data_IF_125420341897
#
_entry.id   IF_125420341897
#
_cell.length_a   1.000
_cell.length_b   1.000
_cell.length_c   1.000
_cell.angle_alpha   90.00
_cell.angle_beta   90.00
_cell.angle_gamma   90.00
#
_symmetry.space_group_name_H-M   'P 1'
#
loop_
_entity.id
_entity.type
_entity.pdbx_description
1 polymer ?
#
# COMPACT_ATOMS: atom_id res chain seq x y z
N UNK A 1 -35.02 6.47 35.71
CA UNK A 1 -33.28 5.68 35.87
C UNK A 1 -32.90 5.85 35.06
N UNK A 2 -31.83 6.89 35.60
CA UNK A 2 -31.19 7.64 34.81
C UNK A 2 -29.88 6.77 34.60
N UNK A 3 -29.19 5.94 33.02
CA UNK A 3 -28.34 5.35 32.85
C UNK A 3 -27.10 6.09 33.32
N UNK A 4 -26.46 5.54 34.22
CA UNK A 4 -25.33 5.62 34.87
C UNK A 4 -23.76 5.61 33.75
N UNK A 5 -23.80 4.89 32.74
CA UNK A 5 -23.05 5.07 32.09
C UNK A 5 -22.39 5.95 31.09
N UNK A 6 -21.17 6.38 30.82
CA UNK A 6 -20.62 7.27 30.03
C UNK A 6 -21.44 6.20 28.86
N UNK A 7 -21.81 6.98 27.04
CA UNK A 7 -22.16 6.76 25.73
C UNK A 7 -21.11 5.68 25.41
N UNK A 8 -21.28 4.63 25.07
CA UNK A 8 -20.17 3.90 24.64
C UNK A 8 -19.66 4.55 23.24
N UNK A 9 -18.30 4.10 22.81
CA UNK A 9 -18.19 4.73 21.43
C UNK A 9 -19.05 4.18 20.45
N UNK A 10 -19.51 4.99 19.03
CA UNK A 10 -20.18 4.13 18.61
C UNK A 10 -19.66 3.26 17.80
N UNK A 11 -20.15 2.22 17.63
CA UNK A 11 -19.67 1.15 16.43
C UNK A 11 -19.86 0.89 14.94
N UNK A 12 -19.23 0.43 14.57
CA UNK A 12 -19.84 0.04 12.57
C UNK A 12 -21.00 0.17 12.42
N UNK A 13 -21.95 -0.42 13.40
CA UNK A 13 -23.12 -0.51 13.21
C UNK A 13 -24.15 0.42 13.11
N UNK A 14 -23.57 1.70 13.37
CA UNK A 14 -23.90 2.85 12.88
C UNK A 14 -22.79 4.09 12.41
N UNK A 15 -22.56 3.60 11.56
CA UNK A 15 -21.11 4.54 10.19
C UNK A 15 -21.16 5.62 10.05
N UNK A 16 -22.02 6.44 10.36
CA UNK A 16 -22.79 8.19 10.72
C UNK A 16 -22.42 8.47 11.71
N UNK A 17 -22.91 7.59 13.16
CA UNK A 17 -22.68 8.18 14.16
C UNK A 17 -21.01 8.08 14.68
N UNK A 18 -20.05 6.72 13.64
CA UNK A 18 -18.94 6.96 13.57
C UNK A 18 -18.01 8.34 12.90
N UNK A 19 -18.41 8.66 12.21
CA UNK A 19 -18.19 9.72 11.42
C UNK A 19 -18.06 11.02 12.11
N UNK A 20 -19.44 10.95 13.15
CA UNK A 20 -19.56 12.20 13.88
C UNK A 20 -18.81 12.11 14.92
N UNK A 21 -18.92 10.95 15.49
CA UNK A 21 -17.82 10.64 16.38
C UNK A 21 -15.99 10.94 16.29
N UNK A 22 -15.67 10.87 14.98
CA UNK A 22 -14.33 11.30 14.46
C UNK A 22 -14.48 12.32 14.31
N UNK A 23 -15.37 13.21 13.97
CA UNK A 23 -15.63 14.71 13.77
C UNK A 23 -14.77 15.00 15.37
N UNK A 24 -15.60 14.74 15.95
CA UNK A 24 -15.10 14.99 17.56
C UNK A 24 -14.06 15.10 18.27
N UNK A 25 -13.20 14.08 17.91
CA UNK A 25 -12.09 13.67 17.96
C UNK A 25 -10.53 14.81 16.98
N UNK A 26 -11.28 15.72 15.87
CA UNK A 26 -10.70 16.03 15.02
C UNK A 26 -10.53 17.44 15.76
N UNK A 27 -11.83 17.81 16.25
CA UNK A 27 -11.91 19.02 16.80
C UNK A 27 -11.58 19.23 18.09
N UNK A 28 -10.89 18.18 18.89
CA UNK A 28 -10.19 17.94 19.66
C UNK A 28 -8.92 18.62 19.72
N UNK A 29 -8.27 17.70 18.68
CA UNK A 29 -6.76 18.21 18.00
C UNK A 29 -6.55 19.55 16.99
N UNK A 30 -7.34 20.31 16.29
CA UNK A 30 -7.69 21.46 16.77
C UNK A 30 -7.51 22.16 17.74
N UNK A 31 -8.50 22.51 18.27
CA UNK A 31 -8.17 22.82 19.72
C UNK A 31 -6.99 22.47 20.53
N UNK A 32 -6.10 21.83 20.13
CA UNK A 32 -5.12 21.40 21.00
C UNK A 32 -4.02 22.38 19.96
N UNK A 33 -3.93 22.37 18.77
CA UNK A 33 -2.95 22.95 17.46
C UNK A 33 -3.43 24.62 17.70
N UNK A 34 -4.98 25.23 18.12
CA UNK A 34 -5.17 26.54 18.71
C UNK A 34 -4.14 27.10 19.90
N UNK A 35 -4.28 26.23 21.10
CA UNK A 35 -3.69 26.15 22.38
C UNK A 35 -2.31 26.18 22.37
N UNK A 36 -1.75 25.18 21.25
CA UNK A 36 -0.11 25.24 21.23
C UNK A 36 0.59 26.50 20.55
N UNK A 37 -0.46 27.27 19.96
CA UNK A 37 0.13 28.57 19.30
C UNK A 37 0.46 29.56 20.69
N UNK A 38 0.04 30.02 22.00
CA UNK A 38 -0.07 31.05 22.76
C UNK A 38 1.19 30.31 23.90
N UNK A 39 0.69 28.64 24.08
CA UNK A 39 2.29 28.20 25.10
C UNK A 39 3.42 27.99 24.36
N UNK A 40 3.57 28.15 23.02
CA UNK A 40 4.76 28.11 22.45
C UNK A 40 5.67 29.71 22.89
N UNK A 41 4.51 30.50 22.84
CA UNK A 41 5.24 31.88 23.06
C UNK A 41 5.22 32.11 24.36
N UNK A 42 4.68 31.49 25.52
CA UNK A 42 5.02 31.84 26.68
C UNK A 42 6.13 30.33 27.35
N UNK A 43 5.89 29.65 27.24
CA UNK A 43 6.92 28.17 27.72
C UNK A 43 8.13 27.73 26.81
N UNK A 44 7.94 27.57 25.64
CA UNK A 44 8.86 27.42 24.22
C UNK A 44 8.75 26.15 24.30
N UNK A 45 9.56 25.34 23.57
CA UNK A 45 9.28 23.82 23.33
C UNK A 45 9.52 22.86 24.30
N UNK A 46 9.13 23.41 25.53
CA UNK A 46 8.68 21.95 26.65
C UNK A 46 8.02 20.80 26.29
N UNK A 47 8.11 20.34 27.47
CA UNK A 47 7.32 18.57 27.06
C UNK A 47 6.01 18.73 26.65
N UNK A 48 5.40 19.48 27.30
CA UNK A 48 3.97 19.45 27.34
C UNK A 48 3.72 20.16 25.80
N UNK A 49 4.42 20.85 25.33
CA UNK A 49 4.35 21.17 23.65
C UNK A 49 4.66 20.34 22.48
N UNK A 50 5.59 19.62 22.91
CA UNK A 50 5.97 17.72 22.17
C UNK A 50 4.85 17.09 22.13
N UNK A 51 4.66 16.97 23.70
CA UNK A 51 3.75 16.06 23.39
C UNK A 51 2.26 16.74 22.82
N UNK A 52 1.92 17.59 22.82
CA UNK A 52 0.75 18.32 22.16
C UNK A 52 0.86 17.92 20.42
N UNK A 53 2.24 18.31 20.05
CA UNK A 53 2.69 18.22 18.60
C UNK A 53 2.42 16.63 18.37
N UNK A 54 3.52 15.93 18.79
CA UNK A 54 3.20 14.21 18.72
C UNK A 54 1.77 13.99 18.55
N UNK A 55 0.90 14.21 19.50
CA UNK A 55 -0.35 13.67 19.60
C UNK A 55 -1.24 14.61 18.16
N UNK A 56 -0.90 15.86 17.50
CA UNK A 56 -1.67 15.99 16.32
C UNK A 56 -1.01 15.52 15.45
N UNK A 57 0.22 15.18 15.33
CA UNK A 57 0.58 14.46 14.11
C UNK A 57 0.24 13.17 13.87
N UNK A 58 0.16 12.38 15.22
CA UNK A 58 -0.18 11.07 15.03
C UNK A 58 -1.56 10.93 14.90
N UNK A 59 -1.95 11.86 15.34
CA UNK A 59 -3.63 11.73 14.50
C UNK A 59 -3.99 11.97 13.29
N UNK A 60 -3.59 13.02 12.90
CA UNK A 60 -3.66 13.60 11.41
C UNK A 60 -3.25 12.72 10.11
N UNK A 61 -1.71 12.21 10.57
CA UNK A 61 -1.24 11.02 9.59
C UNK A 61 -1.46 9.56 9.33
N UNK A 62 -2.14 9.63 10.68
CA UNK A 62 -2.97 8.20 11.02
C UNK A 62 -4.27 7.85 10.90
N UNK A 63 -5.43 8.89 11.19
CA UNK A 63 -6.85 8.87 10.98
C UNK A 63 -7.29 9.73 10.64
N UNK A 64 -6.89 11.05 10.07
CA UNK A 64 -8.00 11.49 9.07
C UNK A 64 -8.05 11.20 7.98
N UNK A 65 -7.14 11.17 7.44
CA UNK A 65 -7.34 10.50 5.55
C UNK A 65 -8.34 9.24 5.64
N UNK A 66 -8.42 8.27 6.58
CA UNK A 66 -9.45 6.93 6.52
C UNK A 66 -10.68 7.47 7.04
N UNK A 67 -10.42 8.96 7.65
CA UNK A 67 -12.47 9.85 7.62
C UNK A 67 -12.42 10.31 5.98
N UNK A 68 -11.31 10.66 5.49
CA UNK A 68 -11.83 11.19 4.00
C UNK A 68 -12.11 10.17 2.67
N UNK A 69 -11.80 8.92 3.39
CA UNK A 69 -11.55 7.83 2.63
C UNK A 69 -12.75 7.27 3.00
N UNK A 70 -13.50 7.35 4.09
CA UNK A 70 -14.75 6.63 4.48
C UNK A 70 -15.89 7.92 3.51
N UNK A 71 -15.93 8.83 3.45
CA UNK A 71 -16.65 10.12 2.72
C UNK A 71 -16.22 9.01 1.11
N UNK A 72 -15.28 9.26 0.30
CA UNK A 72 -14.83 9.28 -0.64
C UNK A 72 -15.18 8.19 -1.66
N UNK A 73 -14.84 7.26 -0.96
CA UNK A 73 -15.02 5.76 -1.62
C UNK A 73 -15.99 5.15 -1.12
N UNK A 74 -17.13 5.65 0.06
CA UNK A 74 -17.86 4.34 0.09
C UNK A 74 -19.55 5.90 0.57
N UNK A 75 -19.43 6.53 1.25
CA UNK A 75 -20.43 7.26 1.68
C UNK A 75 -20.96 8.33 0.52
N UNK A 76 -20.32 8.99 -0.31
CA UNK A 76 -20.26 10.02 -1.68
C UNK A 76 -20.77 9.28 -2.97
N UNK A 77 -20.31 8.08 -3.14
CA UNK A 77 -20.86 6.87 -3.89
C UNK A 77 -22.16 6.35 -3.76
N UNK A 78 -22.63 6.25 -2.53
CA UNK A 78 -23.57 5.32 -2.44
C UNK A 78 -24.77 6.52 -1.94
N UNK A 79 -24.57 7.69 -1.86
CA UNK A 79 -25.15 8.99 -1.83
C UNK A 79 -25.47 8.97 -2.87
N UNK A 80 -24.34 8.90 -3.73
CA UNK A 80 -24.79 9.68 -5.62
C UNK A 80 -25.76 8.06 -6.63
N UNK A 81 -26.02 7.11 -5.63
CA UNK A 81 -26.27 5.77 -6.56
C UNK A 81 -27.74 6.13 -5.25
N UNK A 82 -27.88 6.37 -4.83
CA UNK A 82 -29.32 6.25 -4.12
C UNK A 82 -30.24 7.81 -3.92
N UNK A 83 -29.69 8.89 -4.05
CA UNK A 83 -30.29 10.26 -3.89
C UNK A 83 -31.20 10.07 -5.13
N UNK A 84 -32.26 11.27 -5.21
CA UNK A 84 -33.54 11.51 -6.62
C UNK A 84 -33.65 12.86 -6.15
N UNK A 85 -34.10 13.38 -6.91
CA UNK A 85 -34.91 15.07 -7.10
C UNK A 85 -33.97 15.51 -6.64
N UNK A 86 -34.09 16.61 -5.80
CA UNK A 86 -33.78 17.74 -4.60
C UNK A 86 -32.42 17.39 -4.16
N UNK A 87 -32.52 15.73 -3.54
CA UNK A 87 -31.04 15.57 -2.63
C UNK A 87 -29.95 15.16 -3.64
N UNK A 88 -30.47 14.82 -5.36
CA UNK A 88 -29.32 14.49 -5.95
C UNK A 88 -28.55 15.59 -6.40
N UNK A 89 -29.85 17.29 -6.88
CA UNK A 89 -29.14 18.46 -6.95
C UNK A 89 -28.51 18.74 -6.00
N UNK A 90 -28.37 18.70 -4.61
CA UNK A 90 -28.07 18.94 -3.47
C UNK A 90 -26.67 18.16 -3.76
N UNK A 91 -26.91 17.02 -3.92
CA UNK A 91 -25.24 16.29 -3.72
C UNK A 91 -24.35 16.54 -4.70
N UNK A 92 -25.02 16.86 -5.92
CA UNK A 92 -23.93 17.34 -7.23
C UNK A 92 -23.38 18.49 -6.89
N UNK A 93 -23.78 19.73 -6.19
CA UNK A 93 -23.38 20.56 -5.73
C UNK A 93 -22.24 20.70 -4.58
N UNK A 94 -22.85 19.70 -3.85
CA UNK A 94 -22.20 19.66 -2.29
C UNK A 94 -20.77 18.52 -2.95
N UNK A 95 -20.86 17.35 -3.04
CA UNK A 95 -19.54 16.14 -3.50
C UNK A 95 -18.07 16.66 -4.16
N UNK A 96 -18.29 17.74 -5.21
CA UNK A 96 -17.19 18.10 -5.44
C UNK A 96 -16.55 19.32 -4.77
N UNK A 97 -17.23 20.16 -3.84
CA UNK A 97 -16.71 20.84 -2.52
C UNK A 97 -16.40 20.12 -1.39
N UNK A 98 -17.01 18.78 -1.16
CA UNK A 98 -16.33 18.46 -0.02
C UNK A 98 -14.83 17.36 -0.61
N UNK A 99 -14.68 17.21 -1.67
CA UNK A 99 -13.31 16.71 -2.53
C UNK A 99 -12.74 17.63 -2.52
N UNK A 100 -13.14 18.94 -2.45
CA UNK A 100 -11.96 19.85 -2.74
C UNK A 100 -11.43 20.51 -1.34
N UNK A 101 -12.61 20.37 -0.40
CA UNK A 101 -11.82 20.55 1.00
C UNK A 101 -10.82 19.89 1.33
N UNK A 102 -10.85 18.15 1.33
CA UNK A 102 -10.26 17.13 1.66
C UNK A 102 -8.59 17.63 0.98
N UNK A 103 -8.79 18.03 -0.13
CA UNK A 103 -7.69 18.69 -1.31
C UNK A 103 -6.76 19.43 -0.32
N UNK A 104 -8.00 20.55 -0.17
CA UNK A 104 -7.21 22.21 0.65
C UNK A 104 -6.49 21.68 1.84
N UNK A 105 -7.24 20.46 2.64
CA UNK A 105 -7.00 20.63 3.96
C UNK A 105 -5.82 19.33 4.22
N UNK A 106 -5.05 18.40 3.04
CA UNK A 106 -4.24 17.79 3.00
C UNK A 106 -3.06 18.77 2.33
N UNK A 107 -2.85 20.11 1.76
CA UNK A 107 -2.21 21.05 1.29
C UNK A 107 -1.81 21.72 2.57
N UNK A 108 -2.64 21.92 3.41
CA UNK A 108 -2.33 22.86 4.44
C UNK A 108 -1.98 22.08 5.91
N UNK A 109 -2.05 20.58 5.79
CA UNK A 109 -0.99 19.80 6.94
C UNK A 109 0.24 19.45 6.49
N UNK A 110 0.21 19.76 5.24
CA UNK A 110 1.82 19.52 4.82
C UNK A 110 2.45 20.58 5.23
N UNK A 111 1.73 21.74 5.48
CA UNK A 111 2.71 23.28 5.92
C UNK A 111 3.17 22.94 6.89
N UNK A 112 1.96 22.20 8.10
CA UNK A 112 1.96 22.34 9.45
C UNK A 112 3.00 21.09 10.12
N UNK A 113 3.37 20.27 9.14
CA UNK A 113 3.48 19.07 9.38
C UNK A 113 4.69 18.68 9.61
N UNK A 114 5.73 19.61 8.82
CA UNK A 114 6.85 20.46 9.04
C UNK A 114 7.37 20.94 11.27
N UNK A 115 6.76 22.05 10.37
CA UNK A 115 6.78 22.90 11.57
C UNK A 115 6.55 22.20 13.21
N UNK A 116 5.66 21.46 13.27
CA UNK A 116 5.16 20.41 14.31
C UNK A 116 5.94 19.32 14.49
N UNK A 117 6.63 18.74 13.61
CA UNK A 117 7.81 17.84 13.55
C UNK A 117 9.10 18.13 14.27
N UNK A 118 9.51 19.57 14.00
CA UNK A 118 10.19 20.46 14.62
C UNK A 118 10.36 20.76 15.78
N UNK A 119 8.70 20.78 16.24
CA UNK A 119 8.32 21.16 17.63
C UNK A 119 8.38 19.47 18.22
N UNK A 120 7.85 19.00 18.16
CA UNK A 120 7.84 17.46 18.65
C UNK A 120 9.40 16.52 19.10
N UNK A 121 10.34 16.97 18.04
CA UNK A 121 11.59 16.74 18.27
C UNK A 121 12.24 17.72 18.89
N UNK A 122 12.05 18.63 19.73
CA UNK A 122 12.27 20.01 20.34
C UNK A 122 13.72 20.76 19.67
N UNK A 123 13.53 20.90 18.42
CA UNK A 123 14.37 21.54 17.20
C UNK A 123 14.16 22.79 16.99
N UNK A 124 12.55 22.94 17.17
CA UNK A 124 12.20 24.41 16.50
C UNK A 124 10.37 24.68 17.40
N UNK A 125 11.05 25.75 16.98
CA UNK A 125 9.53 26.98 18.36
C UNK A 125 8.29 27.38 17.02
N UNK A 126 9.08 27.40 15.92
CA UNK A 126 8.29 28.22 14.81
C UNK A 126 6.97 26.80 14.92
N UNK A 127 5.74 27.93 15.03
CA UNK A 127 4.06 27.38 14.28
C UNK A 127 3.69 28.76 13.95
N UNK A 128 3.05 28.67 12.69
CA UNK A 128 2.23 29.84 12.04
C UNK A 128 0.87 29.66 12.36
N UNK A 129 1.15 31.14 12.84
CA UNK A 129 -0.49 31.07 13.15
C UNK A 129 -1.92 31.34 12.21
N UNK A 130 -1.37 32.03 10.86
CA UNK A 130 -1.83 32.08 9.68
C UNK A 130 -2.32 30.41 9.19
N UNK A 131 -1.51 29.61 9.29
CA UNK A 131 -1.51 28.18 8.74
C UNK A 131 -2.23 27.57 9.63
N UNK A 132 -1.87 27.52 11.10
CA UNK A 132 -3.34 26.93 12.25
C UNK A 132 -4.31 27.30 11.65
N UNK A 133 -4.78 28.85 12.08
CA UNK A 133 -6.11 29.87 11.46
C UNK A 133 -6.71 29.03 9.89
N UNK A 134 -6.00 28.99 9.33
CA UNK A 134 -6.92 28.27 8.00
C UNK A 134 -6.79 26.68 7.69
N UNK A 135 -6.30 25.95 8.39
CA UNK A 135 -6.34 24.56 8.68
C UNK A 135 -7.64 24.27 9.91
N UNK A 136 -7.84 25.22 10.70
CA UNK A 136 -8.95 25.06 11.76
C UNK A 136 -10.12 25.58 10.62
N UNK A 137 -10.38 26.90 10.31
CA UNK A 137 -11.14 27.13 9.42
C UNK A 137 -11.77 26.15 8.42
N UNK A 138 -10.84 25.77 7.83
CA UNK A 138 -11.20 24.44 6.86
C UNK A 138 -11.94 23.37 7.30
N UNK A 139 -11.28 22.82 8.31
CA UNK A 139 -11.99 21.80 8.76
C UNK A 139 -13.75 21.78 9.43
N UNK A 140 -13.86 23.24 10.10
CA UNK A 140 -15.02 23.30 10.75
C UNK A 140 -15.74 23.28 9.46
N UNK A 141 -15.56 24.62 8.64
CA UNK A 141 -16.59 24.78 7.30
C UNK A 141 -16.80 22.88 7.14
N UNK A 142 -15.98 22.19 6.98
CA UNK A 142 -15.78 20.84 6.12
C UNK A 142 -17.16 20.11 7.00
N UNK A 143 -16.69 20.07 8.23
CA UNK A 143 -17.55 19.09 8.92
C UNK A 143 -19.20 20.03 9.19
N UNK A 144 -19.38 21.33 9.08
CA UNK A 144 -20.02 21.69 9.13
C UNK A 144 -21.50 21.19 7.90
N UNK A 145 -20.60 21.30 6.67
CA UNK A 145 -21.39 20.89 5.40
C UNK A 145 -22.04 19.61 5.73
N UNK A 146 -20.93 18.50 5.97
CA UNK A 146 -21.13 17.00 6.56
C UNK A 146 -21.99 16.86 7.26
N UNK A 147 -22.00 17.74 8.45
CA UNK A 147 -22.87 17.32 9.53
C UNK A 147 -24.65 17.75 9.59
N UNK A 148 -24.38 19.14 8.86
CA UNK A 148 -25.65 19.71 7.95
C UNK A 148 -26.56 19.49 7.04
N UNK A 149 -25.79 18.65 6.26
CA UNK A 149 -26.53 18.30 4.65
C UNK A 149 -26.07 16.52 4.87
N UNK A 150 -24.92 15.86 4.41
CA UNK A 150 -25.00 14.81 4.15
C UNK A 150 -25.01 13.75 5.18
N UNK A 151 -24.66 14.05 6.28
CA UNK A 151 -25.10 13.46 7.38
C UNK A 151 -26.55 12.73 7.51
N UNK A 152 -27.43 13.64 7.93
CA UNK A 152 -29.12 13.69 7.49
C UNK A 152 -29.59 12.88 6.45
N UNK A 153 -28.85 13.40 4.86
CA UNK A 153 -29.06 12.86 4.09
C UNK A 153 -28.97 11.04 3.84
N UNK A 154 -27.67 10.70 4.71
CA UNK A 154 -27.42 9.35 4.56
C UNK A 154 -28.24 8.37 5.75
N UNK A 155 -28.61 9.21 6.47
CA UNK A 155 -29.52 8.81 7.63
C UNK A 155 -31.05 8.78 7.25
N UNK A 156 -31.51 9.21 6.17
CA UNK A 156 -32.89 9.40 5.54
C UNK A 156 -32.58 8.46 4.28
N UNK A 157 -32.07 8.58 3.42
CA UNK A 157 -31.56 7.82 2.59
C UNK A 157 -31.33 6.21 2.03
N UNK A 158 -30.09 5.89 3.37
CA UNK A 158 -29.84 4.88 3.06
C UNK A 158 -30.72 3.12 3.71
N UNK A 159 -30.71 2.02 2.99
CA UNK A 159 -31.73 1.00 3.90
C UNK A 159 -30.71 0.61 4.80
N UNK A 160 -30.96 -0.36 5.67
CA UNK A 160 -30.22 -1.40 6.29
C UNK A 160 -29.45 -1.96 6.24
N UNK A 161 -28.91 -2.69 5.24
CA UNK A 161 -28.08 -3.67 3.78
C UNK A 161 -27.01 -2.20 3.80
N UNK A 162 -27.50 -1.14 3.27
CA UNK A 162 -26.59 -0.25 2.54
C UNK A 162 -25.84 0.67 4.20
N UNK A 163 -26.34 0.71 5.33
CA UNK A 163 -25.76 1.04 6.73
C UNK A 163 -25.13 -0.09 6.70
N UNK A 164 -25.42 -1.24 7.19
CA UNK A 164 -24.52 -2.15 7.14
C UNK A 164 -23.03 -2.37 6.17
N UNK A 165 -23.10 -2.35 5.02
CA UNK A 165 -22.14 -2.59 3.88
C UNK A 165 -21.06 -1.06 4.18
N UNK A 166 -21.43 -0.02 4.56
CA UNK A 166 -20.62 1.10 5.07
C UNK A 166 -19.93 0.81 5.88
N UNK A 167 -20.56 0.89 7.06
CA UNK A 167 -19.86 -0.03 8.15
C UNK A 167 -18.42 -1.08 7.98
N UNK A 168 -19.24 -1.96 7.42
CA UNK A 168 -17.79 -2.67 7.11
C UNK A 168 -17.01 -2.95 5.99
N UNK A 169 -17.21 -1.75 5.15
CA UNK A 169 -16.31 -1.11 4.29
C UNK A 169 -15.25 -0.07 5.29
N UNK A 170 -15.82 0.35 6.42
CA UNK A 170 -15.17 1.44 7.42
C UNK A 170 -14.25 0.32 8.02
N UNK A 171 -14.51 -1.31 8.86
CA UNK A 171 -13.99 -1.81 9.23
C UNK A 171 -13.13 -2.53 8.37
N UNK A 172 -12.93 -2.69 7.05
CA UNK A 172 -11.87 -2.94 6.15
C UNK A 172 -11.16 -2.06 6.38
N UNK A 173 -11.44 -1.14 5.80
CA UNK A 173 -10.22 -0.06 5.86
C UNK A 173 -9.44 0.02 7.16
N UNK A 174 -9.90 -0.21 8.13
CA UNK A 174 -9.12 -0.25 9.50
C UNK A 174 -8.27 -1.67 10.19
N UNK A 175 -8.23 -2.58 8.85
CA UNK A 175 -8.38 -3.85 9.22
C UNK A 175 -8.95 -4.80 9.91
N UNK A 176 -9.97 -4.38 10.56
CA UNK A 176 -10.65 -5.21 11.01
C UNK A 176 -11.71 -6.31 10.43
N UNK A 177 -12.03 -5.97 9.47
CA UNK A 177 -12.32 -7.24 8.85
C UNK A 177 -11.36 -7.75 7.54
N UNK A 178 -11.63 -8.97 7.45
CA UNK A 178 -10.53 -9.76 6.14
C UNK A 178 -11.24 -8.87 4.12
N UNK A 179 -10.57 -8.80 3.32
CA UNK A 179 -11.25 -7.94 2.09
C UNK A 179 -12.25 -9.77 1.62
N UNK A 180 -13.60 -9.72 1.69
CA UNK A 180 -14.32 -10.66 1.19
C UNK A 180 -13.56 -11.14 0.12
N UNK A 181 -14.17 -12.55 0.04
CA UNK A 181 -13.89 -12.99 -1.27
C UNK A 181 -14.95 -13.07 -2.10
N UNK A 182 -15.34 -12.69 -3.26
CA UNK A 182 -16.16 -12.60 -4.13
C UNK A 182 -17.61 -13.56 -4.23
N UNK A 183 -18.95 -13.45 -3.41
CA UNK A 183 -20.06 -14.07 -3.36
C UNK A 183 -21.17 -12.92 -3.38
N UNK A 184 -21.82 -12.77 -4.16
CA UNK A 184 -22.74 -12.06 -4.54
C UNK A 184 -23.78 -12.58 -5.35
N UNK A 185 -25.05 -12.90 -5.24
CA UNK A 185 -25.80 -13.59 -6.42
C UNK A 185 -26.95 -12.56 -7.46
N UNK A 186 -26.47 -12.26 -8.78
CA UNK A 186 -27.35 -11.10 -9.15
C UNK A 186 -27.73 -11.36 -10.19
N UNK A 187 -28.72 -11.31 -11.05
CA UNK A 187 -29.50 -11.73 -12.35
C UNK A 187 -28.93 -11.46 -13.19
N UNK A 188 -28.78 -12.37 -14.28
CA UNK A 188 -28.16 -12.61 -15.80
C UNK A 188 -28.11 -11.12 -16.81
N UNK A 189 -27.34 -10.69 -16.73
CA UNK A 189 -26.25 -9.76 -17.55
C UNK A 189 -25.32 -11.11 -17.91
N UNK A 190 -25.37 -10.98 -19.62
CA UNK A 190 -24.26 -12.31 -19.60
C UNK A 190 -22.74 -11.50 -19.64
N UNK A 191 -21.90 -12.37 -19.50
CA UNK A 191 -20.56 -12.13 -18.62
C UNK A 191 -19.68 -11.47 -19.64
N UNK A 192 -20.26 -11.32 -20.91
CA UNK A 192 -19.43 -10.81 -22.15
C UNK A 192 -19.70 -8.89 -21.90
N UNK A 193 -20.63 -8.55 -21.38
CA UNK A 193 -21.52 -7.33 -21.51
C UNK A 193 -21.08 -6.73 -19.40
N UNK A 194 -20.58 -7.36 -19.07
CA UNK A 194 -20.17 -6.59 -17.40
C UNK A 194 -19.06 -6.41 -17.62
N UNK A 195 -17.93 -8.10 -18.37
CA UNK A 195 -16.45 -7.82 -18.70
C UNK A 195 -16.14 -6.36 -19.45
N UNK A 196 -16.96 -6.21 -20.74
CA UNK A 196 -17.02 -4.94 -21.50
C UNK A 196 -17.15 -3.34 -20.56
N UNK A 197 -18.04 -3.67 -20.02
CA UNK A 197 -18.74 -2.28 -18.75
C UNK A 197 -17.04 -2.55 -18.20
N UNK A 198 -16.69 -2.97 -17.06
CA UNK A 198 -15.74 -2.81 -15.98
C UNK A 198 -14.41 -2.90 -17.28
N UNK A 199 -13.91 -3.23 -18.06
CA UNK A 199 -12.68 -3.25 -19.23
C UNK A 199 -12.99 -1.71 -19.47
N UNK A 200 -14.37 -0.95 -19.60
CA UNK A 200 -14.40 0.82 -19.97
C UNK A 200 -14.00 1.25 -18.98
N UNK A 201 -14.59 1.19 -17.14
CA UNK A 201 -14.37 1.70 -16.50
C UNK A 201 -12.84 1.69 -15.79
N UNK A 202 -11.70 1.43 -16.24
CA UNK A 202 -10.38 0.97 -15.89
C UNK A 202 -9.88 2.50 -16.32
N UNK A 203 -10.40 3.26 -17.59
CA UNK A 203 -9.58 4.30 -18.07
C UNK A 203 -9.59 5.43 -17.34
N UNK A 204 -10.89 4.96 -16.20
CA UNK A 204 -10.80 6.27 -14.99
C UNK A 204 -10.38 6.21 -13.99
N UNK A 205 -9.54 4.92 -14.34
CA UNK A 205 -8.91 4.59 -12.25
C UNK A 205 -8.24 5.37 -12.37
N UNK A 206 -7.49 6.68 -12.57
CA UNK A 206 -6.38 7.32 -12.98
C UNK A 206 -5.94 7.97 -11.34
N UNK A 207 -4.61 7.49 -10.95
CA UNK A 207 -4.36 8.36 -9.83
C UNK A 207 -2.89 9.64 -10.20
N UNK A 208 -3.13 10.73 -9.84
CA UNK A 208 -2.11 11.29 -9.83
C UNK A 208 -0.87 11.50 -8.52
N UNK A 209 0.35 10.99 -9.37
CA UNK A 209 1.32 10.67 -7.95
C UNK A 209 2.26 12.14 -7.97
N UNK A 210 2.85 12.00 -6.44
CA UNK A 210 3.30 13.23 -6.26
C UNK A 210 4.30 13.48 -5.04
N UNK A 211 4.11 12.01 -4.80
CA UNK A 211 5.10 11.73 -3.35
C UNK A 211 6.33 12.35 -3.45
N UNK A 212 7.57 12.27 -4.14
CA UNK A 212 8.96 12.36 -4.34
C UNK A 212 9.27 12.50 -5.85
N UNK A 213 10.49 13.37 -5.78
CA UNK A 213 11.12 13.73 -7.38
C UNK A 213 12.62 12.90 -7.31
N UNK A 214 13.29 12.77 -8.40
CA UNK A 214 14.24 11.90 -8.71
C UNK A 214 15.04 12.09 -9.63
N UNK A 215 16.36 12.85 -9.70
CA UNK A 215 17.29 13.78 -10.08
C UNK A 215 18.54 12.44 -9.77
N UNK A 216 18.95 12.98 -11.06
CA UNK A 216 20.82 12.41 -11.52
C UNK A 216 21.34 12.45 -10.14
N UNK A 217 21.44 13.57 -9.65
CA UNK A 217 22.06 13.91 -8.80
C UNK A 217 21.67 13.47 -7.36
N UNK A 218 20.86 12.74 -7.23
CA UNK A 218 20.04 12.63 -5.89
C UNK A 218 20.26 10.79 -6.28
N UNK A 219 20.74 10.13 -6.87
CA UNK A 219 21.12 8.87 -6.79
C UNK A 219 22.52 8.56 -6.85
N UNK A 220 23.00 7.47 -6.39
CA UNK A 220 24.22 7.09 -6.08
C UNK A 220 24.57 6.15 -7.43
N UNK A 221 26.20 6.25 -7.51
CA UNK A 221 26.63 5.87 -8.83
C UNK A 221 26.47 4.37 -9.20
N UNK A 222 26.77 3.58 -7.90
CA UNK A 222 26.32 2.30 -7.93
C UNK A 222 24.44 1.90 -7.32
N UNK A 223 24.28 0.95 -8.53
CA UNK A 223 22.60 1.08 -8.66
C UNK A 223 22.27 -0.37 -7.29
N UNK A 224 23.17 -0.67 -6.82
CA UNK A 224 22.80 -2.09 -5.73
C UNK A 224 23.16 -0.94 -4.77
N UNK A 225 24.00 -0.08 -4.48
CA UNK A 225 23.65 0.64 -2.96
C UNK A 225 22.55 1.43 -3.29
N UNK A 226 22.06 1.94 -5.11
CA UNK A 226 20.84 2.64 -4.44
C UNK A 226 19.40 2.04 -4.69
N UNK A 227 19.65 0.84 -5.06
CA UNK A 227 19.02 -0.12 -4.20
C UNK A 227 18.72 -0.52 -2.95
N UNK A 228 19.85 -0.60 -2.18
CA UNK A 228 19.73 -0.57 -1.05
C UNK A 228 18.72 0.63 -0.37
N UNK A 229 19.23 1.61 -0.60
CA UNK A 229 18.75 3.08 0.13
C UNK A 229 17.35 2.94 -0.10
N UNK A 230 16.82 2.92 -1.53
CA UNK A 230 15.24 2.35 -1.27
C UNK A 230 14.75 1.26 -0.64
N UNK A 231 15.37 0.55 -0.90
CA UNK A 231 14.76 -1.02 0.05
C UNK A 231 14.19 -0.47 1.54
N UNK A 232 15.85 0.06 2.06
CA UNK A 232 15.64 0.58 3.54
C UNK A 232 14.25 1.54 3.75
N UNK A 233 14.07 2.54 2.73
CA UNK A 233 12.78 3.45 2.85
C UNK A 233 11.69 2.72 2.86
N UNK A 234 11.62 1.56 1.99
CA UNK A 234 11.18 0.52 1.81
C UNK A 234 9.81 0.36 2.89
N UNK A 235 11.26 -0.14 3.39
CA UNK A 235 11.00 -1.16 5.46
C UNK A 235 10.50 0.10 5.98
N UNK A 236 11.13 1.36 6.16
CA UNK A 236 11.06 2.43 6.94
C UNK A 236 9.62 2.77 6.88
N UNK A 237 8.77 3.06 5.85
CA UNK A 237 7.72 3.24 5.23
C UNK A 237 6.41 2.48 5.25
N UNK A 238 7.11 1.15 5.90
CA UNK A 238 6.12 -0.16 6.27
C UNK A 238 5.71 -0.49 4.79
N UNK A 239 5.83 -0.80 3.66
CA UNK A 239 5.51 -1.18 2.57
C UNK A 239 5.23 -2.24 2.54
N UNK A 240 3.98 -2.66 2.63
CA UNK A 240 3.22 -3.69 2.13
C UNK A 240 4.09 -5.13 1.83
N UNK A 241 5.12 -6.20 2.28
CA UNK A 241 5.54 -6.88 1.16
C UNK A 241 6.61 -6.53 0.71
N UNK A 242 8.10 -5.45 1.03
CA UNK A 242 8.87 -4.96 0.06
C UNK A 242 9.61 -5.37 -0.49
N UNK A 243 9.80 -7.10 0.07
CA UNK A 243 10.43 -8.12 -0.71
C UNK A 243 10.25 -8.44 -1.52
N UNK A 244 8.76 -8.31 -2.02
CA UNK A 244 8.18 -9.41 -2.93
C UNK A 244 8.28 -8.84 -4.52
N UNK A 245 8.52 -9.62 -5.81
CA UNK A 245 9.13 -8.68 -6.69
C UNK A 245 8.43 -9.99 -7.45
N UNK A 246 7.42 -8.93 -9.05
CA UNK A 246 7.11 -9.98 -10.12
C UNK A 246 8.19 -10.73 -11.02
N UNK A 247 8.35 -11.89 -11.00
CA UNK A 247 9.39 -12.77 -11.70
C UNK A 247 8.93 -12.99 -12.99
N UNK A 248 9.43 -12.44 -14.34
CA UNK A 248 9.11 -12.36 -16.08
C UNK A 248 10.40 -13.56 -16.45
N UNK A 249 10.11 -14.83 -16.75
CA UNK A 249 10.86 -15.96 -17.56
C UNK A 249 10.45 -15.58 -19.18
N UNK A 250 11.22 -16.07 -19.92
CA UNK A 250 10.82 -16.32 -21.24
C UNK A 250 10.71 -17.93 -21.70
N UNK A 251 9.50 -18.66 -22.08
CA UNK A 251 9.48 -19.90 -22.16
C UNK A 251 9.62 -20.44 -24.08
N UNK A 252 9.54 -22.33 -24.01
CA UNK A 252 9.91 -22.03 -25.59
C UNK A 252 8.66 -21.33 -26.76
N UNK A 253 9.45 -21.01 -27.86
CA UNK A 253 8.61 -20.12 -29.01
C UNK A 253 8.27 -19.09 -28.45
N UNK A 254 9.38 -18.13 -27.49
CA UNK A 254 9.74 -16.65 -26.93
C UNK A 254 8.22 -16.40 -26.23
N UNK A 255 7.48 -17.44 -25.71
CA UNK A 255 6.52 -16.78 -24.75
C UNK A 255 6.99 -16.65 -23.29
N UNK A 256 6.31 -15.16 -22.85
CA UNK A 256 6.79 -14.53 -21.63
C UNK A 256 5.75 -15.23 -20.76
N UNK A 257 6.10 -15.55 -19.19
CA UNK A 257 5.40 -15.58 -18.13
C UNK A 257 5.87 -14.80 -16.67
N UNK A 258 4.83 -14.69 -16.15
CA UNK A 258 5.23 -14.16 -14.94
C UNK A 258 4.92 -14.52 -13.56
N UNK A 259 5.24 -14.51 -12.97
CA UNK A 259 4.82 -14.75 -11.00
C UNK A 259 5.59 -14.04 -9.80
N UNK A 260 5.05 -13.70 -8.87
CA UNK A 260 5.37 -13.35 -7.74
C UNK A 260 5.91 -14.12 -6.68
N UNK A 261 7.30 -13.45 -6.56
CA UNK A 261 8.51 -14.56 -6.11
C UNK A 261 8.81 -13.52 -4.77
N UNK A 262 9.34 -13.96 -3.73
CA UNK A 262 10.71 -13.17 -2.63
C UNK A 262 11.94 -12.90 -2.96
N UNK A 263 12.34 -12.12 -3.13
CA UNK A 263 13.84 -11.86 -2.46
C UNK A 263 14.14 -11.70 -1.43
N UNK A 264 14.95 -13.12 -1.58
CA UNK A 264 15.84 -13.10 0.15
C UNK A 264 17.18 -12.96 0.25
N UNK A 265 17.93 -12.29 -0.84
CA UNK A 265 19.19 -12.05 -0.60
C UNK A 265 19.19 -10.88 -1.74
N UNK A 266 20.24 -10.18 -1.47
CA UNK A 266 20.74 -9.31 -2.22
C UNK A 266 22.46 -9.03 -2.29
N UNK A 267 23.07 -8.97 -3.26
CA UNK A 267 24.64 -7.98 -2.25
C UNK A 267 25.21 -8.15 -3.98
N UNK A 268 26.40 -7.42 -3.77
CA UNK A 268 27.03 -7.03 -5.40
C UNK A 268 26.75 -8.39 -6.62
N UNK A 269 26.58 -9.11 -6.51
CA UNK A 269 27.03 -10.07 -7.04
C UNK A 269 25.35 -10.87 -7.77
N UNK A 270 24.40 -10.03 -7.06
CA UNK A 270 22.72 -9.73 -7.69
C UNK A 270 21.62 -10.05 -6.87
N UNK A 271 20.81 -10.16 -7.35
CA UNK A 271 19.08 -10.79 -6.17
C UNK A 271 18.88 -11.80 -6.54
N UNK A 272 19.07 -12.79 -5.24
CA UNK A 272 18.91 -14.48 -5.47
C UNK A 272 17.45 -14.42 -4.69
N UNK A 273 16.52 -15.70 -5.15
CA UNK A 273 15.38 -15.90 -4.78
C UNK A 273 15.42 -17.51 -4.51
N UNK A 274 15.06 -18.84 -4.31
CA UNK A 274 14.55 -19.71 -4.15
C UNK A 274 13.67 -20.31 -4.58
N UNK A 275 13.08 -21.47 -5.22
CA UNK A 275 12.41 -21.75 -6.00
C UNK A 275 12.63 -23.39 -5.88
N UNK A 276 11.43 -24.59 -6.74
CA UNK A 276 11.73 -25.98 -6.97
C UNK A 276 11.93 -25.83 -8.38
N UNK A 277 13.00 -26.86 -8.90
CA UNK A 277 14.24 -26.35 -10.01
C UNK A 277 12.93 -27.26 -11.13
N UNK A 278 11.72 -28.16 -10.37
CA UNK A 278 10.93 -28.64 -11.51
C UNK A 278 9.95 -27.76 -11.79
N UNK A 279 9.76 -26.71 -11.60
CA UNK A 279 8.81 -25.28 -11.56
C UNK A 279 8.38 -25.21 -12.86
N UNK A 280 7.44 -24.61 -14.03
CA UNK A 280 7.65 -23.61 -14.68
C UNK A 280 8.66 -22.89 -15.20
N UNK A 281 8.94 -21.93 -14.40
CA UNK A 281 9.79 -21.03 -14.37
C UNK A 281 11.31 -20.97 -14.22
N UNK A 282 11.57 -22.54 -13.61
CA UNK A 282 12.96 -23.22 -13.42
C UNK A 282 13.26 -23.85 -14.74
N UNK A 283 11.94 -24.41 -15.51
CA UNK A 283 12.54 -25.37 -17.10
C UNK A 283 12.97 -23.89 -17.79
N UNK A 284 11.91 -23.12 -17.82
CA UNK A 284 12.53 -21.67 -19.09
C UNK A 284 13.57 -21.26 -18.06
N UNK A 285 13.86 -20.86 -17.18
CA UNK A 285 15.18 -20.39 -16.83
C UNK A 285 16.42 -21.47 -17.52
N UNK A 286 16.35 -22.71 -17.44
CA UNK A 286 17.43 -23.59 -18.25
C UNK A 286 17.07 -23.71 -19.55
N UNK A 287 16.28 -23.19 -20.43
CA UNK A 287 16.36 -22.72 -21.74
C UNK A 287 16.27 -21.48 -22.01
N UNK A 288 16.23 -20.65 -21.54
CA UNK A 288 16.32 -19.15 -21.71
C UNK A 288 16.63 -18.49 -20.24
N UNK A 289 18.43 -18.11 -20.00
CA UNK A 289 18.57 -17.69 -18.93
C UNK A 289 18.84 -16.29 -18.22
N UNK A 290 17.48 -15.50 -19.34
CA UNK A 290 17.27 -13.95 -19.29
C UNK A 290 15.74 -14.05 -18.49
N UNK A 291 16.13 -12.98 -17.39
CA UNK A 291 14.87 -12.60 -16.80
C UNK A 291 14.57 -11.40 -16.41
N UNK A 292 13.64 -11.07 -15.79
CA UNK A 292 13.49 -9.49 -15.33
C UNK A 292 12.44 -10.06 -13.99
N UNK A 293 12.64 -8.85 -13.12
CA UNK A 293 12.17 -8.53 -11.86
C UNK A 293 11.93 -7.29 -11.88
N UNK A 294 10.74 -7.32 -11.42
CA UNK A 294 9.58 -5.46 -10.77
C UNK A 294 9.53 -5.94 -9.55
N UNK A 295 10.03 -4.94 -8.82
CA UNK A 295 9.52 -3.94 -7.34
C UNK A 295 8.45 -3.11 -7.74
N UNK A 296 6.98 -3.37 -7.23
CA UNK A 296 6.22 -2.27 -7.27
C UNK A 296 5.73 -1.88 -5.59
N UNK A 297 5.93 -0.73 -5.10
CA UNK A 297 6.03 -0.22 -3.90
C UNK A 297 4.86 0.87 -4.13
N UNK A 298 3.56 0.70 -4.19
CA UNK A 298 2.37 1.61 -4.46
C UNK A 298 2.74 2.51 -3.58
N UNK A 299 3.09 2.52 -2.14
CA UNK A 299 2.75 3.34 -1.28
C UNK A 299 4.05 4.59 -0.67
N UNK A 300 4.71 4.41 -2.17
CA UNK A 300 5.72 5.12 -2.48
C UNK A 300 5.87 5.48 -3.87
N UNK A 301 5.00 5.06 -4.51
CA UNK A 301 4.50 5.69 -5.82
C UNK A 301 6.00 4.81 -6.77
N UNK A 302 6.49 3.78 -6.09
CA UNK A 302 8.20 3.11 -6.68
C UNK A 302 7.91 2.08 -7.66
N UNK A 303 8.67 2.02 -8.82
CA UNK A 303 9.36 0.86 -9.37
C UNK A 303 10.67 0.35 -9.66
N UNK A 304 10.83 -0.41 -9.38
CA UNK A 304 12.53 -1.09 -9.32
C UNK A 304 12.36 -2.57 -10.89
N UNK A 305 12.88 -1.85 -11.96
CA UNK A 305 12.96 -2.87 -12.98
C UNK A 305 14.50 -2.88 -13.14
N UNK A 306 14.95 -4.61 -12.91
CA UNK A 306 16.46 -5.39 -13.13
C UNK A 306 15.71 -6.36 -14.02
N UNK A 307 17.28 -6.28 -15.01
CA UNK A 307 16.81 -7.15 -15.96
C UNK A 307 18.20 -7.48 -16.20
N UNK A 308 19.14 -9.05 -16.59
CA UNK A 308 19.98 -9.68 -16.53
C UNK A 308 19.80 -11.43 -16.55
N UNK A 309 21.15 -11.86 -16.58
CA UNK A 309 21.34 -13.14 -16.47
C UNK A 309 21.15 -13.75 -15.38
N UNK A 310 20.38 -15.07 -15.00
CA UNK A 310 20.29 -15.74 -14.11
C UNK A 310 20.92 -17.05 -14.34
N UNK A 311 21.61 -17.25 -12.66
CA UNK A 311 22.61 -18.40 -12.33
C UNK A 311 22.15 -18.93 -11.14
N UNK A 312 22.33 -20.53 -11.02
CA UNK A 312 21.88 -21.34 -10.22
C UNK A 312 22.88 -20.94 -8.99
N UNK A 313 22.37 -21.01 -7.94
CA UNK A 313 23.09 -20.92 -6.71
C UNK A 313 23.62 -22.07 -6.08
N UNK A 314 24.82 -21.82 -5.44
CA UNK A 314 25.32 -23.04 -4.81
C UNK A 314 24.65 -24.06 -4.24
N UNK A 315 25.05 -25.40 -3.82
CA UNK A 315 24.13 -26.40 -3.00
C UNK A 315 24.56 -26.15 -1.79
N UNK A 316 25.58 -25.31 -1.16
CA UNK A 316 26.14 -24.91 0.32
C UNK A 316 25.05 -23.82 0.25
N UNK A 317 24.54 -22.73 -0.43
CA UNK A 317 23.92 -21.23 -0.11
C UNK A 317 22.38 -21.63 -0.14
N UNK A 318 21.80 -23.12 -0.80
CA UNK A 318 20.82 -23.58 -0.99
C UNK A 318 20.18 -24.53 -0.01
N UNK A 319 21.14 -25.07 0.89
CA UNK A 319 21.16 -26.11 1.87
C UNK A 319 20.86 -25.11 3.46
N UNK A 320 21.85 -23.83 3.19
CA UNK A 320 21.65 -22.78 4.28
C UNK A 320 20.42 -22.57 4.61
N UNK A 321 20.31 -21.79 3.11
CA UNK A 321 18.30 -21.19 3.56
C UNK A 321 17.35 -22.13 3.19
N UNK A 322 17.20 -23.51 2.70
CA UNK A 322 16.23 -24.25 2.97
C UNK A 322 16.34 -24.75 4.64
N UNK A 323 17.33 -24.67 5.28
CA UNK A 323 17.56 -25.67 6.90
C UNK A 323 17.18 -23.89 7.71
N UNK A 324 17.26 -22.74 7.12
CA UNK A 324 16.90 -21.79 8.07
C UNK A 324 14.72 -21.33 7.90
N UNK A 325 14.17 -22.20 7.07
CA UNK A 325 13.13 -22.06 6.67
C UNK A 325 12.23 -22.64 8.08
N UNK A 326 11.18 -22.39 8.61
CA UNK A 326 10.05 -22.84 9.04
C UNK A 326 10.08 -23.98 8.94
N UNK A 327 9.38 -25.37 9.70
CA UNK A 327 9.39 -26.94 9.44
C UNK A 327 8.41 -26.93 8.36
N UNK A 328 7.01 -26.29 8.34
CA UNK A 328 6.30 -26.80 7.35
C UNK A 328 6.58 -25.89 6.69
N UNK A 329 7.10 -25.44 6.03
CA UNK A 329 7.88 -24.97 5.18
C UNK A 329 8.68 -25.66 4.22
N UNK A 330 9.28 -26.34 5.24
CA UNK A 330 10.53 -27.22 4.15
C UNK A 330 9.81 -28.96 3.83
N UNK A 331 9.18 -29.00 4.94
CA UNK A 331 7.85 -29.97 4.54
C UNK A 331 7.01 -29.92 3.11
N UNK A 332 6.50 -28.72 2.93
CA UNK A 332 5.93 -28.48 2.04
C UNK A 332 6.42 -28.08 0.71
N UNK A 333 7.89 -27.88 0.45
CA UNK A 333 8.79 -27.98 -0.15
C UNK A 333 9.41 -29.26 -1.20
N UNK A 334 9.33 -29.89 0.41
CA UNK A 334 9.31 -31.51 -0.33
C UNK A 334 8.31 -32.39 -0.64
N UNK A 335 6.95 -32.26 -0.37
CA UNK A 335 5.45 -32.48 -0.84
C UNK A 335 4.96 -31.85 -2.17
N UNK A 336 5.65 -30.88 -2.53
CA UNK A 336 4.64 -30.01 -3.74
C UNK A 336 5.89 -30.47 -4.98
N UNK A 337 5.47 -31.15 -6.04
CA UNK A 337 5.69 -30.87 -7.03
C UNK A 337 5.14 -29.64 -8.14
N UNK A 338 6.28 -28.27 -7.53
CA UNK A 338 5.65 -27.06 -7.66
C UNK A 338 5.06 -27.21 -9.29
N UNK A 339 4.26 -26.54 -9.99
CA UNK A 339 3.84 -26.23 -11.71
C UNK A 339 3.04 -27.78 -12.03
N UNK A 340 2.92 -28.70 -11.12
CA UNK A 340 2.46 -29.67 -11.98
C UNK A 340 1.18 -29.64 -11.80
N UNK A 341 0.28 -30.36 -12.48
CA UNK A 341 -1.31 -30.83 -12.14
C UNK A 341 -1.52 -31.40 -11.44
N UNK A 342 -2.61 -31.28 -9.78
CA UNK A 342 -2.87 -32.10 -9.01
C UNK A 342 -4.26 -32.23 -8.96
N UNK A 343 -5.05 -33.83 -8.43
CA UNK A 343 -6.40 -33.75 -9.07
C UNK A 343 -7.31 -33.06 -8.12
N UNK A 344 -7.27 -32.63 -6.69
CA UNK A 344 -7.97 -31.65 -5.76
C UNK A 344 -6.81 -31.25 -4.68
N UNK A 345 -7.70 -30.53 -3.95
CA UNK A 345 -6.80 -29.95 -2.47
C UNK A 345 -6.72 -30.99 -1.24
N UNK A 346 -7.81 -32.05 -1.46
CA UNK A 346 -7.33 -33.03 -0.47
C UNK A 346 -6.06 -33.78 -1.02
N UNK A 347 -5.82 -33.81 -2.46
CA UNK A 347 -5.14 -34.84 -3.30
C UNK A 347 -3.66 -34.20 -1.88
N UNK A 348 -3.77 -32.75 -2.58
CA UNK A 348 -2.12 -32.08 -2.47
C UNK A 348 -1.98 -31.85 -0.10
N UNK A 349 -3.23 -32.00 0.34
CA UNK A 349 -2.86 -32.28 1.51
C UNK A 349 -2.58 -33.65 1.97
N UNK A 350 -3.01 -34.49 1.40
CA UNK A 350 -2.01 -36.22 1.54
C UNK A 350 -0.82 -36.28 1.22
N UNK A 351 -0.42 -35.57 0.28
CA UNK A 351 0.98 -35.40 -0.33
C UNK A 351 1.70 -34.72 1.17
N UNK A 352 1.83 -33.82 1.59
CA UNK A 352 1.76 -33.15 2.33
C UNK A 352 2.18 -34.08 4.04
N UNK A 353 1.03 -34.52 4.17
CA UNK A 353 0.60 -35.40 5.41
C UNK A 353 1.63 -36.21 5.37
N UNK A 354 1.35 -37.28 4.26
CA UNK A 354 2.45 -38.08 4.45
C UNK A 354 4.09 -37.86 4.65
N UNK A 355 4.57 -36.63 3.42
CA UNK A 355 5.87 -36.64 4.04
C UNK A 355 5.95 -35.65 5.44
N UNK A 356 5.12 -35.25 5.84
CA UNK A 356 5.37 -34.35 7.12
C UNK A 356 5.26 -35.36 8.38
N UNK A 357 4.54 -36.39 8.44
CA UNK A 357 4.81 -37.97 9.13
C UNK A 357 6.41 -38.72 9.05
N UNK A 358 6.39 -38.38 7.03
CA UNK A 358 8.25 -39.39 7.08
C UNK A 358 9.48 -38.25 7.61
N UNK A 359 9.34 -37.09 7.34
CA UNK A 359 10.33 -36.12 7.34
C UNK A 359 11.18 -35.43 8.39
N UNK A 360 10.80 -36.15 9.79
CA UNK A 360 11.17 -35.76 11.09
C UNK A 360 11.47 -34.12 11.42
N UNK A 361 11.92 -33.88 12.30
CA UNK A 361 12.61 -32.50 12.79
C UNK A 361 13.47 -31.96 11.39
N UNK A 362 14.24 -32.17 11.42
CA UNK A 362 15.10 -31.85 10.52
C UNK A 362 14.98 -32.46 8.77
N UNK A 363 14.24 -32.23 8.07
CA UNK A 363 14.35 -32.84 6.46
C UNK A 363 15.44 -31.84 5.67
N UNK A 364 16.27 -32.81 5.16
CA UNK A 364 17.18 -32.31 4.27
C UNK A 364 16.27 -31.57 2.71
N UNK A 365 17.31 -31.17 2.56
CA UNK A 365 16.66 -30.16 1.21
C UNK A 365 16.84 -31.09 0.04
N UNK A 366 15.57 -31.07 -0.71
CA UNK A 366 15.49 -32.17 -1.74
C UNK A 366 16.16 -31.77 -3.08
N UNK A 367 16.60 -32.63 -3.72
CA UNK A 367 17.50 -32.21 -5.14
C UNK A 367 16.76 -31.07 -6.04
N UNK A 368 15.70 -31.32 -5.91
CA UNK A 368 14.53 -30.21 -7.06
C UNK A 368 14.54 -28.75 -6.48
N UNK A 369 15.06 -28.70 -5.32
CA UNK A 369 14.75 -27.31 -4.33
C UNK A 369 16.30 -26.20 -4.68
N UNK A 370 15.91 -25.24 -4.66
CA UNK A 370 17.80 -24.12 -4.62
C UNK A 370 17.31 -22.75 -4.90
N UNK A 371 17.98 -22.05 -5.13
CA UNK A 371 18.92 -20.87 -5.44
C UNK A 371 18.16 -20.48 -6.58
N UNK A 372 18.19 -19.45 -7.18
CA UNK A 372 18.34 -18.68 -8.21
C UNK A 372 19.04 -17.48 -8.09
N UNK A 373 20.05 -16.74 -8.96
CA UNK A 373 20.75 -15.29 -8.33
C UNK A 373 20.19 -14.84 -9.94
N UNK A 374 19.65 -13.60 -9.90
CA UNK A 374 20.29 -12.74 -11.18
C UNK A 374 21.10 -11.73 -11.23
N UNK A 375 22.34 -12.09 -12.30
CA UNK A 375 23.34 -11.24 -12.00
C UNK A 375 22.83 -9.74 -12.91
N UNK A 376 22.47 -8.51 -12.51
CA UNK A 376 21.99 -7.53 -13.17
C UNK A 376 22.68 -6.67 -14.60
N UNK A 377 22.12 -6.63 -15.88
CA UNK A 377 22.67 -6.16 -16.82
C UNK A 377 22.05 -4.69 -16.64
N UNK A 378 21.18 -4.64 -16.36
CA UNK A 378 20.25 -3.11 -16.33
C UNK A 378 19.06 -2.96 -15.36
N UNK A 379 19.01 -1.58 -14.68
CA UNK A 379 18.45 -1.24 -13.25
C UNK A 379 18.25 -0.02 -13.76
N UNK A 380 16.41 -0.06 -13.69
CA UNK A 380 15.66 1.30 -13.87
C UNK A 380 14.77 1.44 -12.45
N UNK A 381 15.26 2.11 -11.82
CA UNK A 381 14.64 3.27 -10.87
C UNK A 381 13.55 4.26 -11.26
N UNK A 382 12.19 4.13 -10.88
CA UNK A 382 11.04 4.64 -11.49
C UNK A 382 10.47 5.55 -10.67
N UNK A 383 9.95 6.68 -10.56
CA UNK A 383 9.36 7.57 -9.27
C UNK A 383 8.00 7.57 -10.06
N UNK A 384 6.95 8.01 -8.97
CA UNK A 384 5.79 9.11 -10.22
C UNK A 384 6.06 10.22 -9.92
N UNK A 385 5.35 11.24 -10.56
CA UNK A 385 5.41 12.24 -10.32
C UNK A 385 3.77 12.77 -11.55
N UNK A 386 3.73 13.84 -11.08
CA UNK A 386 2.08 14.74 -11.36
C UNK A 386 2.07 14.62 -13.09
N UNK A 387 0.78 14.40 -13.18
CA UNK A 387 0.77 14.63 -14.92
C UNK A 387 1.50 13.58 -15.74
N UNK A 388 1.46 12.51 -15.20
CA UNK A 388 2.17 11.13 -16.13
C UNK A 388 3.66 11.37 -16.46
N UNK A 389 4.34 12.31 -16.10
CA UNK A 389 5.82 12.92 -16.56
C UNK A 389 6.82 12.11 -15.57
N UNK A 390 6.35 11.11 -15.00
CA UNK A 390 7.65 10.29 -14.07
C UNK A 390 9.20 10.01 -14.36
N UNK A 391 9.76 10.41 -13.27
CA UNK A 391 11.10 10.32 -13.25
C UNK A 391 11.75 8.44 -13.34
N UNK A 392 12.73 8.74 -14.33
CA UNK A 392 13.05 7.38 -14.44
C UNK A 392 14.91 7.80 -14.94
N UNK A 393 15.10 6.64 -13.98
CA UNK A 393 16.86 6.85 -13.96
C UNK A 393 17.39 5.10 -14.16
N UNK A 394 18.19 5.16 -15.43
CA UNK A 394 18.19 3.92 -15.82
C UNK A 394 19.82 3.46 -15.68
N UNK A 395 20.71 2.87 -14.85
CA UNK A 395 21.87 1.83 -15.13
C UNK A 395 22.07 1.19 -16.38
N UNK A 396 22.79 1.13 -16.79
CA UNK A 396 23.22 0.06 -17.55
C UNK A 396 24.92 -0.19 -17.64
N UNK A 397 24.84 -1.59 -17.32
CA UNK A 397 26.16 -2.28 -16.83
C UNK A 397 27.00 -2.49 -18.18
N UNK A 398 28.39 -2.01 -18.16
CA UNK A 398 29.19 -1.77 -19.86
C UNK A 398 29.87 -3.28 -19.74
N UNK A 399 30.66 -3.87 -20.99
CA UNK A 399 31.13 -4.71 -20.35
C UNK A 399 32.61 -4.83 -19.62
N UNK A 400 33.57 -3.87 -19.37
CA UNK A 400 34.26 -3.62 -18.55
C UNK A 400 33.90 -3.60 -17.00
N UNK A 401 32.31 -3.85 -16.42
CA UNK A 401 32.01 -3.83 -15.85
C UNK A 401 31.20 -3.19 -14.70
N UNK A 402 32.16 -1.89 -15.21
CA UNK A 402 31.10 -0.52 -14.96
C UNK A 402 30.15 -0.34 -15.11
N UNK A 403 29.66 0.80 -14.62
CA UNK A 403 27.45 1.14 -14.86
C UNK A 403 27.86 3.02 -15.41
N UNK A 404 27.03 2.64 -16.31
CA UNK A 404 26.57 4.22 -16.70
C UNK A 404 25.13 4.40 -16.26
N UNK A 405 25.07 5.90 -16.52
CA UNK A 405 23.66 6.16 -16.08
C UNK A 405 23.13 7.06 -16.54
N UNK A 406 21.86 6.73 -17.14
CA UNK A 406 20.91 7.87 -17.82
C UNK A 406 19.79 7.99 -17.39
N UNK A 407 19.00 9.08 -17.91
CA UNK A 407 17.45 9.23 -17.87
C UNK A 407 16.41 8.97 -19.02
N UNK A 408 15.46 8.46 -18.52
CA UNK A 408 14.70 8.12 -19.83
C UNK A 408 13.45 8.88 -20.05
N UNK A 409 12.87 9.16 -20.72
CA UNK A 409 11.38 10.21 -21.38
C UNK A 409 10.13 9.15 -20.55
N UNK A 410 9.43 9.76 -19.87
CA UNK A 410 8.42 8.78 -18.79
C UNK A 410 7.44 8.01 -20.54
#
# INVERSE_FOLDING_TARGET
MTSLLPDTAPDFSQPIAVLKHCHGRIRKQLSTLEKLLPHLAEHGVDKQARDAAGAVLRYFDKAAHLHHDDEEQDLIPMLRATAQGDDAATLQALAPTIVQDHNDMDALWQDLHEQLTAIEAGTGTMLSSTAVERFVARYTAHMEREESTMAPMAMRLFSPEQMAQLGQAMQRRRGLLAPEAFDQPVASATTAAKTAGVGQAVADLRQDYGQASLNEDDVLDDPIAQFTTWFEQALAAQVNEPNAMTLATVGPGNRPSSRIVLIKQFDPRGFTWYTNYDSQKAQELRGNNQAALLFFWSELERQIRIEGRVEMTSSEESDHYFRSRPLKSRVAAIASQQSSPIANRAALEANYDAVAQAAGDDPARPDNWGGFRLVPERIEFWQGRRSRFHDRIVYQRQPDGSWTRSRLQP
#
